data_IF_704341082726
#
_entry.id   IF_704341082726
#
_cell.length_a   1.000
_cell.length_b   1.000
_cell.length_c   1.000
_cell.angle_alpha   90.00
_cell.angle_beta   90.00
_cell.angle_gamma   90.00
#
_symmetry.space_group_name_H-M   'P 1'
#
loop_
_entity.id
_entity.type
_entity.pdbx_description
1 polymer ?
#
# COMPACT_ATOMS: atom_id res chain seq x y z
N UNK A 1 14.26 -13.01 10.05
CA UNK A 1 12.82 -13.02 9.63
C UNK A 1 13.22 -10.95 9.44
N UNK A 2 13.62 -10.47 8.59
CA UNK A 2 13.66 -9.03 8.28
C UNK A 2 12.54 -8.66 8.08
N UNK A 3 12.36 -7.49 8.72
CA UNK A 3 11.01 -6.32 8.97
C UNK A 3 10.39 -6.79 7.17
N UNK A 4 11.26 -6.44 5.93
CA UNK A 4 10.31 -6.97 5.54
C UNK A 4 9.68 -8.00 4.85
N UNK A 5 10.24 -9.11 4.94
CA UNK A 5 9.89 -10.39 5.29
C UNK A 5 8.61 -10.46 6.32
N UNK A 6 8.73 -9.80 7.10
CA UNK A 6 7.63 -9.96 8.07
C UNK A 6 6.21 -9.44 7.94
N UNK A 7 6.01 -8.03 7.42
CA UNK A 7 5.30 -7.25 6.42
C UNK A 7 4.84 -8.04 5.18
N UNK A 8 5.37 -8.24 4.37
CA UNK A 8 4.88 -8.88 3.50
C UNK A 8 4.32 -10.53 3.63
N UNK A 9 4.61 -11.22 4.38
CA UNK A 9 4.26 -12.59 4.28
C UNK A 9 3.05 -12.94 5.67
N UNK A 10 3.01 -11.79 6.73
CA UNK A 10 1.90 -11.15 7.65
C UNK A 10 0.50 -10.40 7.55
N UNK A 11 1.24 -9.85 6.42
CA UNK A 11 0.29 -8.38 6.28
C UNK A 11 -0.26 -8.43 5.01
N UNK A 12 0.73 -7.67 3.93
CA UNK A 12 0.60 -7.49 2.85
C UNK A 12 -0.10 -8.64 1.81
N UNK A 13 0.73 -9.94 2.12
CA UNK A 13 0.17 -11.01 1.11
C UNK A 13 -1.40 -11.72 1.56
N UNK A 14 -1.51 -11.37 2.94
CA UNK A 14 -2.76 -12.58 4.03
C UNK A 14 -3.86 -11.17 3.45
N UNK A 15 -3.82 -10.37 3.68
CA UNK A 15 -4.90 -8.98 2.91
C UNK A 15 -5.10 -8.86 1.56
N UNK A 16 -4.39 -8.97 0.96
CA UNK A 16 -4.55 -9.45 -0.52
C UNK A 16 -5.35 -10.75 -1.12
N UNK A 17 -4.80 -11.72 -0.65
CA UNK A 17 -5.35 -12.41 -0.77
C UNK A 17 -6.97 -12.64 -0.13
N UNK A 18 -7.10 -12.30 1.31
CA UNK A 18 -8.59 -11.79 1.52
C UNK A 18 -9.23 -10.92 0.82
N UNK A 19 -8.76 -9.88 0.18
CA UNK A 19 -9.54 -8.83 -0.52
C UNK A 19 -9.69 -9.25 -2.52
N UNK A 20 -9.27 -10.50 -2.56
CA UNK A 20 -9.21 -11.01 -3.68
C UNK A 20 -7.89 -11.59 -4.27
N UNK A 21 -7.06 -11.67 -5.50
CA UNK A 21 -6.00 -12.01 -5.96
C UNK A 21 -5.01 -11.19 -5.73
N UNK A 22 -3.84 -11.85 -5.28
CA UNK A 22 -2.37 -11.17 -5.30
C UNK A 22 -1.63 -10.93 -6.43
N UNK A 23 -0.93 -9.61 -6.34
CA UNK A 23 -0.25 -9.30 -7.95
C UNK A 23 0.98 -9.13 -7.05
N UNK A 24 2.23 -9.02 -7.88
CA UNK A 24 3.22 -8.50 -7.88
C UNK A 24 3.69 -6.91 -7.58
N UNK A 25 2.91 -6.23 -8.27
CA UNK A 25 2.57 -4.69 -8.09
C UNK A 25 2.08 -4.14 -7.26
N UNK A 26 1.54 -5.28 -6.26
CA UNK A 26 0.91 -4.58 -4.82
C UNK A 26 2.04 -4.88 -3.99
N UNK A 27 2.76 -6.21 -3.86
CA UNK A 27 3.86 -6.40 -3.29
C UNK A 27 5.02 -5.37 -3.16
N UNK A 28 5.73 -5.08 -4.44
CA UNK A 28 6.69 -4.29 -4.90
C UNK A 28 6.46 -2.79 -4.80
N UNK A 29 5.28 -2.21 -4.79
CA UNK A 29 4.47 -0.75 -4.13
C UNK A 29 4.70 -0.92 -2.58
N UNK A 30 4.00 -1.65 -2.13
CA UNK A 30 3.64 -1.72 -0.73
C UNK A 30 4.59 -1.68 0.55
N UNK A 31 5.49 -2.75 -0.09
CA UNK A 31 7.37 -2.93 0.63
C UNK A 31 8.24 -1.95 0.03
N UNK A 32 7.89 -0.91 -0.78
CA UNK A 32 8.92 0.45 -1.03
C UNK A 32 8.29 1.68 -0.07
N UNK A 33 7.11 1.88 -0.30
CA UNK A 33 6.41 2.16 0.72
C UNK A 33 6.47 2.78 1.90
N UNK A 34 6.84 0.93 2.97
CA UNK A 34 7.01 1.00 3.97
C UNK A 34 8.81 0.94 4.24
N UNK A 35 9.04 0.45 3.12
CA UNK A 35 10.92 0.83 3.50
C UNK A 35 11.40 2.69 3.49
N UNK A 36 10.64 2.70 2.77
CA UNK A 36 10.74 4.64 2.86
C UNK A 36 10.94 5.24 4.46
N UNK A 37 9.84 4.75 5.00
CA UNK A 37 9.26 4.90 6.61
C UNK A 37 9.88 3.90 7.52
N UNK A 38 10.90 3.29 7.07
CA UNK A 38 11.58 2.31 7.72
C UNK A 38 10.61 1.34 8.62
N UNK A 39 9.92 1.13 8.20
CA UNK A 39 8.70 -0.20 8.66
C UNK A 39 8.10 0.43 9.31
N UNK A 40 7.89 1.91 10.34
CA UNK A 40 7.47 2.24 11.36
C UNK A 40 5.81 2.33 10.94
N UNK A 41 5.29 1.82 11.57
CA UNK A 41 3.84 1.83 11.90
C UNK A 41 3.32 3.22 12.72
N UNK A 42 3.97 3.68 13.18
CA UNK A 42 3.75 5.37 13.83
C UNK A 42 4.07 5.81 12.75
N UNK A 43 4.85 6.18 11.85
CA UNK A 43 5.29 7.35 11.34
C UNK A 43 3.81 8.35 10.94
N UNK A 44 4.06 9.70 11.14
CA UNK A 44 3.26 10.48 10.60
C UNK A 44 4.07 11.68 10.52
N UNK A 45 3.28 12.02 9.14
CA UNK A 45 4.09 13.17 8.82
C UNK A 45 2.70 14.52 7.45
N UNK A 46 2.50 15.10 7.83
CA UNK A 46 2.26 15.85 6.70
C UNK A 46 1.49 15.99 5.79
N UNK A 47 3.10 15.73 4.97
CA UNK A 47 3.58 15.79 3.92
C UNK A 47 3.68 14.45 3.37
N UNK A 48 4.01 12.76 3.81
CA UNK A 48 4.07 12.00 3.82
C UNK A 48 3.01 11.28 4.10
N UNK A 49 1.82 11.56 5.12
CA UNK A 49 1.11 10.60 4.76
C UNK A 49 1.01 10.18 5.98
N UNK A 50 0.16 9.26 6.71
CA UNK A 50 -0.02 7.68 7.92
C UNK A 50 0.06 6.57 7.89
N UNK A 51 1.04 6.17 8.75
CA UNK A 51 1.26 4.68 8.66
C UNK A 51 2.81 4.24 7.93
N UNK A 52 2.81 2.82 8.15
CA UNK A 52 3.55 2.63 7.52
C UNK A 52 3.75 2.33 5.92
N UNK A 53 2.43 2.97 5.50
CA UNK A 53 1.97 3.10 4.00
C UNK A 53 2.43 4.36 3.23
N UNK A 54 2.11 5.55 4.36
CA UNK A 54 1.88 6.92 3.90
C UNK A 54 0.64 6.96 3.60
N UNK A 55 -0.51 6.49 3.78
CA UNK A 55 -1.63 7.37 2.79
C UNK A 55 -2.22 8.31 3.81
N UNK A 56 -2.53 9.51 2.99
CA UNK A 56 -3.14 10.45 3.24
C UNK A 56 -4.40 10.04 4.32
N UNK A 57 -5.25 11.40 4.85
CA UNK A 57 -6.58 11.11 4.88
C UNK A 57 -7.57 11.25 3.73
N UNK A 58 -6.93 12.35 2.67
CA UNK A 58 -7.76 12.67 1.69
C UNK A 58 -7.95 11.20 1.09
N UNK A 59 -6.26 10.62 0.60
CA UNK A 59 -6.14 9.18 -0.37
C UNK A 59 -7.28 8.24 0.57
N UNK A 60 -7.31 8.35 2.18
CA UNK A 60 -8.34 7.12 2.73
C UNK A 60 -9.78 7.48 2.39
N UNK A 61 -10.79 9.02 2.49
CA UNK A 61 -11.76 9.13 2.10
C UNK A 61 -11.64 8.80 0.81
N UNK A 62 -11.11 9.58 -0.41
CA UNK A 62 -11.33 8.91 -1.42
C UNK A 62 -11.71 7.78 -1.84
N UNK A 63 -10.74 7.03 -1.09
CA UNK A 63 -10.92 5.30 -1.40
C UNK A 63 -12.41 4.76 -0.92
N UNK A 64 -12.88 5.24 0.02
CA UNK A 64 -14.09 4.83 0.84
C UNK A 64 -15.05 5.22 -0.41
N UNK A 65 -14.81 6.57 -0.84
CA UNK A 65 -16.39 7.19 -1.26
C UNK A 65 -16.53 7.24 -2.76
N UNK A 66 -15.20 7.09 -3.53
CA UNK A 66 -15.22 6.85 -4.85
C UNK A 66 -14.69 5.31 -5.57
N UNK A 67 -14.07 4.36 -4.40
CA UNK A 67 -14.07 3.30 -4.81
C UNK A 67 -14.78 2.30 -4.83
N UNK A 68 -14.63 1.99 -3.33
CA UNK A 68 -15.57 1.18 -2.29
C UNK A 68 -17.23 1.10 -2.06
N UNK A 69 -17.30 2.32 -2.16
CA UNK A 69 -19.25 2.63 -1.99
C UNK A 69 -19.87 2.41 -2.98
N UNK A 70 -18.81 1.55 -4.70
CA UNK A 70 -19.45 0.99 -5.45
C UNK A 70 -18.92 -0.54 -5.80
N UNK A 71 -18.79 -0.88 -4.46
CA UNK A 71 -18.14 -2.49 -4.38
C UNK A 71 -18.25 -3.00 -3.04
N UNK A 72 -19.96 -3.47 -2.49
CA UNK A 72 -20.09 -3.79 -1.54
C UNK A 72 -19.58 -4.74 -0.82
N UNK A 73 -19.33 -5.79 -1.42
CA UNK A 73 -18.29 -6.44 -0.89
C UNK A 73 -17.26 -6.67 -1.17
N UNK A 74 -16.48 -5.86 -1.50
CA UNK A 74 -14.91 -5.41 -1.11
C UNK A 74 -14.87 -4.39 0.08
N UNK A 75 -15.77 -3.76 0.19
CA UNK A 75 -16.47 -2.87 1.06
C UNK A 75 -16.02 -3.27 2.48
N UNK A 76 -17.05 -4.41 2.56
CA UNK A 76 -17.66 -5.16 3.21
C UNK A 76 -16.32 -5.56 4.36
N UNK A 77 -15.57 -6.29 3.15
CA UNK A 77 -14.38 -7.17 3.49
C UNK A 77 -12.99 -5.92 4.03
N UNK A 78 -13.23 -5.08 3.50
CA UNK A 78 -12.25 -3.79 3.90
C UNK A 78 -12.87 -3.14 5.57
N UNK A 79 -13.84 -3.03 6.13
CA UNK A 79 -14.33 -2.91 6.99
C UNK A 79 -14.40 -3.63 7.99
N UNK A 80 -14.23 -4.72 7.29
CA UNK A 80 -13.62 -5.95 8.37
C UNK A 80 -12.53 -6.43 9.52
N UNK A 81 -11.48 -5.65 8.36
CA UNK A 81 -10.37 -5.16 9.15
C UNK A 81 -9.97 -3.88 9.98
N UNK A 82 -10.59 -3.22 9.74
CA UNK A 82 -10.83 -1.77 10.71
C UNK A 82 -11.34 -2.33 12.04
N UNK A 83 -10.83 -1.76 13.48
CA UNK A 83 -11.86 -1.50 14.58
C UNK A 83 -13.01 -1.07 14.33
N UNK A 84 -14.05 -2.07 15.43
CA UNK A 84 -15.63 -1.99 15.16
C UNK A 84 -15.74 -0.42 15.49
N UNK A 85 -15.15 0.15 17.11
CA UNK A 85 -15.54 0.90 17.84
C UNK A 85 -14.51 2.03 17.32
N UNK A 86 -13.30 2.33 17.25
CA UNK A 86 -12.24 3.23 16.90
C UNK A 86 -12.79 4.20 15.73
N UNK A 87 -13.03 3.14 14.95
CA UNK A 87 -13.37 3.69 13.37
C UNK A 87 -13.98 4.42 13.13
N UNK A 88 -15.20 4.01 13.86
CA UNK A 88 -16.49 5.02 13.55
C UNK A 88 -16.21 6.66 14.56
N UNK A 89 -15.54 6.63 15.33
CA UNK A 89 -15.18 8.21 15.92
C UNK A 89 -13.92 8.34 15.21
N UNK A 90 -12.44 8.16 14.26
CA UNK A 90 -11.61 8.33 13.98
C UNK A 90 -11.13 7.32 13.07
N UNK A 91 -11.31 7.67 11.77
CA UNK A 91 -11.38 6.55 10.45
C UNK A 91 -9.82 6.32 10.17
N UNK A 92 -9.21 7.39 10.28
CA UNK A 92 -7.95 7.78 9.74
C UNK A 92 -6.88 7.21 10.54
N UNK A 93 -6.91 7.20 11.66
CA UNK A 93 -6.09 6.73 12.91
C UNK A 93 -6.14 5.39 13.12
N UNK A 94 -6.80 4.64 12.11
CA UNK A 94 -6.59 3.10 11.77
C UNK A 94 -5.72 3.04 10.62
N UNK A 95 -5.28 4.06 10.10
CA UNK A 95 -4.15 3.61 8.91
C UNK A 95 -2.87 3.81 10.04
N UNK A 96 -2.45 4.07 11.29
CA UNK A 96 -1.29 4.14 12.01
C UNK A 96 -1.32 3.18 12.52
N UNK A 97 -2.67 3.14 13.53
CA UNK A 97 -2.45 2.03 14.47
C UNK A 97 -3.57 0.30 14.52
N UNK A 98 -3.55 0.39 12.65
CA UNK A 98 -3.66 -0.71 12.40
C UNK A 98 -3.23 -1.39 11.17
N UNK A 99 -2.15 -1.97 11.14
CA UNK A 99 -1.25 -1.99 9.54
C UNK A 99 -2.01 -2.70 9.12
N UNK A 100 -2.98 -4.09 9.20
CA UNK A 100 -3.82 -5.23 8.57
C UNK A 100 -4.80 -4.10 7.75
N UNK A 101 -5.03 -3.25 8.25
CA UNK A 101 -6.69 -1.67 7.78
C UNK A 101 -5.86 -1.29 6.89
N UNK A 102 -4.69 -0.80 7.08
CA UNK A 102 -3.57 0.21 6.17
C UNK A 102 -3.14 -0.50 5.28
N UNK A 103 -2.76 -1.66 4.86
CA UNK A 103 -2.91 -2.15 3.58
C UNK A 103 -3.99 -2.26 3.33
N UNK A 104 -5.52 -3.19 3.74
CA UNK A 104 -6.67 -3.10 2.76
C UNK A 104 -6.45 -1.42 1.94
N UNK A 105 -6.42 -0.87 2.79
CA UNK A 105 -6.51 0.64 2.18
C UNK A 105 -6.00 0.87 0.96
N UNK A 106 -4.62 0.91 1.33
CA UNK A 106 -3.42 0.83 0.48
C UNK A 106 -3.80 0.00 -1.24
N UNK A 107 -3.94 -1.83 -0.57
CA UNK A 107 -4.29 -2.45 -1.81
C UNK A 107 -5.70 -1.86 -2.58
N UNK A 108 -6.85 -1.76 -1.78
CA UNK A 108 -8.05 -1.04 -2.41
C UNK A 108 -7.40 0.49 -3.36
N UNK A 109 -6.81 0.98 -2.32
CA UNK A 109 -6.43 2.48 -3.73
C UNK A 109 -5.58 1.63 -4.90
N UNK A 110 -4.85 0.82 -4.56
CA UNK A 110 -4.17 0.35 -6.49
C UNK A 110 -5.24 -0.54 -6.80
N UNK A 111 -5.73 -1.27 -6.22
CA UNK A 111 -7.48 -1.92 -7.18
C UNK A 111 -7.94 -0.57 -7.69
N UNK A 112 -8.29 0.52 -7.32
CA UNK A 112 -8.99 1.39 -8.00
C UNK A 112 -8.33 1.83 -9.56
N UNK A 113 -7.04 1.97 -9.26
CA UNK A 113 -6.67 2.38 -10.54
C UNK A 113 -5.82 0.90 -11.51
N UNK A 114 -6.29 -0.22 -11.70
CA UNK A 114 -6.03 -1.59 -11.91
C UNK A 114 -5.79 -1.30 -13.25
N UNK A 115 -6.95 -0.86 -14.10
CA UNK A 115 -6.22 -0.75 -15.36
C UNK A 115 -5.18 0.07 -15.63
N UNK A 116 -4.98 0.91 -15.04
CA UNK A 116 -3.43 1.46 -15.39
C UNK A 116 -2.18 0.95 -14.58
N UNK A 117 -1.89 0.02 -14.06
CA UNK A 117 -1.10 -1.28 -14.07
C UNK A 117 0.15 -1.38 -14.46
N UNK A 118 1.56 -0.49 -14.54
CA UNK A 118 2.13 -0.85 -15.14
C UNK A 118 2.65 -2.50 -15.12
N UNK A 119 4.02 -3.39 -15.75
CA UNK A 119 4.18 -4.22 -15.15
C UNK A 119 5.05 -4.22 -14.09
N UNK A 120 5.36 -5.20 -14.08
CA UNK A 120 6.14 -5.90 -12.60
C UNK A 120 7.63 -5.50 -12.34
N UNK A 121 8.27 -5.19 -11.63
CA UNK A 121 9.81 -4.99 -12.25
C UNK A 121 10.21 -3.36 -12.94
N UNK A 122 8.56 -2.60 -13.01
CA UNK A 122 8.91 -1.25 -13.90
C UNK A 122 8.94 -0.26 -12.70
N UNK A 123 10.04 -0.28 -11.96
CA UNK A 123 10.82 0.99 -11.05
C UNK A 123 9.88 2.03 -11.36
N UNK A 124 10.21 2.93 -12.37
CA UNK A 124 9.73 3.96 -12.72
C UNK A 124 8.44 4.14 -12.58
N UNK A 125 7.65 3.55 -13.18
CA UNK A 125 6.51 3.27 -13.35
C UNK A 125 5.64 3.01 -12.42
N UNK A 126 5.75 2.17 -11.38
CA UNK A 126 5.44 2.17 -10.42
C UNK A 126 5.37 3.26 -8.94
N UNK A 127 6.78 3.62 -9.32
CA UNK A 127 6.87 5.21 -8.57
C UNK A 127 5.84 5.83 -9.13
N UNK A 128 5.39 6.32 -10.49
CA UNK A 128 4.53 7.33 -10.66
C UNK A 128 3.22 6.72 -10.30
N UNK A 129 2.94 5.71 -10.49
CA UNK A 129 1.53 5.18 -10.05
C UNK A 129 1.79 5.55 -8.42
N UNK A 130 2.52 5.04 -7.95
CA UNK A 130 1.76 5.46 -5.95
C UNK A 130 1.75 6.92 -5.33
N UNK A 131 2.67 7.49 -6.26
CA UNK A 131 2.75 8.76 -6.21
C UNK A 131 1.42 9.83 -6.54
N UNK A 132 1.60 9.20 -7.86
CA UNK A 132 -0.25 9.91 -8.05
C UNK A 132 -1.06 9.51 -7.13
N UNK A 133 -1.18 8.19 -6.65
CA UNK A 133 -2.13 7.75 -5.72
C UNK A 133 -2.30 8.75 -4.19
N UNK A 134 -0.93 8.76 -3.74
CA UNK A 134 -1.00 9.47 -2.44
C UNK A 134 -0.76 11.13 -2.54
N UNK A 135 -0.44 11.75 -3.82
CA UNK A 135 -0.65 13.18 -4.41
C UNK A 135 0.59 13.60 -3.81
N UNK A 136 1.62 12.61 -3.47
CA UNK A 136 2.84 13.18 -2.84
C UNK A 136 3.89 13.45 -4.29
N UNK A 137 4.00 14.82 -4.74
CA UNK A 137 4.52 15.40 -5.97
C UNK A 137 6.33 16.31 -5.72
N UNK A 138 6.77 15.70 -4.29
CA UNK A 138 8.09 16.12 -3.88
C UNK A 138 8.87 15.49 -4.57
N UNK A 139 9.71 16.15 -4.89
CA UNK A 139 10.99 15.80 -5.52
C UNK A 139 11.72 14.43 -4.79
N UNK A 140 12.27 14.79 -4.16
CA UNK A 140 12.85 14.05 -2.62
C UNK A 140 12.05 12.49 -2.34
N UNK A 141 10.75 12.36 -2.20
CA UNK A 141 10.10 11.29 -1.96
C UNK A 141 9.94 10.63 -3.22
N UNK A 142 9.82 11.00 -4.10
CA UNK A 142 9.45 10.62 -5.68
C UNK A 142 11.21 9.64 -6.19
N UNK A 143 12.08 10.46 -5.70
CA UNK A 143 13.89 9.30 -6.36
C UNK A 143 14.02 8.99 -5.50
N UNK A 144 13.71 8.52 -3.85
CA UNK A 144 13.70 7.67 -2.97
C UNK A 144 13.08 6.44 -2.83
N UNK A 145 11.47 7.33 -3.92
CA UNK A 145 10.33 5.73 -3.85
C UNK A 145 11.31 4.92 -5.24
N UNK A 146 11.52 5.61 -5.88
CA UNK A 146 12.30 4.66 -7.20
C UNK A 146 13.41 4.30 -6.89
N UNK A 147 14.56 4.64 -6.36
CA UNK A 147 15.58 4.37 -6.13
C UNK A 147 15.16 2.62 -4.77
N UNK A 148 14.26 3.36 -3.95
CA UNK A 148 13.71 1.66 -3.22
C UNK A 148 13.05 0.58 -3.93
N UNK A 149 12.50 1.07 -4.70
CA UNK A 149 12.32 -0.14 -6.03
C UNK A 149 12.84 -0.57 -6.79
N UNK A 150 14.06 0.27 -7.38
CA UNK A 150 15.24 -0.35 -8.08
C UNK A 150 15.97 -1.54 -7.60
N UNK A 151 16.01 -0.95 -5.87
CA UNK A 151 16.43 -2.00 -5.40
C UNK A 151 15.90 -3.46 -5.12
N UNK A 152 14.73 -3.29 -4.79
CA UNK A 152 13.94 -4.01 -4.89
C UNK A 152 13.87 -5.49 -5.91
N UNK A 153 13.71 -4.76 -7.34
CA UNK A 153 13.47 -5.04 -8.44
C UNK A 153 14.67 -6.09 -8.74
N UNK A 154 15.98 -5.28 -8.49
CA UNK A 154 16.91 -5.98 -8.29
C UNK A 154 17.46 -7.33 -7.63
N UNK A 155 16.88 -7.07 -6.50
CA UNK A 155 17.29 -8.20 -5.73
C UNK A 155 15.98 -8.82 -5.70
N UNK A 156 14.95 -9.00 -6.64
CA UNK A 156 13.52 -9.89 -7.05
C UNK A 156 14.66 -10.48 -8.46
N UNK A 157 15.82 -10.60 -8.97
CA UNK A 157 16.54 -10.47 -9.88
C UNK A 157 17.21 -12.25 -10.16
N UNK A 158 16.30 -13.12 -9.56
CA UNK A 158 16.91 -14.55 -9.67
C UNK A 158 15.17 -15.33 -9.82
N UNK A 159 15.13 -15.21 -10.86
CA UNK A 159 13.44 -16.38 -10.91
C UNK A 159 14.01 -17.41 -10.82
N UNK A 160 13.67 -18.47 -9.94
CA UNK A 160 13.71 -19.69 -10.20
C UNK A 160 12.48 -20.40 -10.47
N UNK A 161 11.78 -19.71 -11.79
CA UNK A 161 11.11 -20.61 -12.28
C UNK A 161 11.78 -22.09 -12.88
N UNK A 162 11.76 -23.58 -12.58
CA UNK A 162 12.01 -24.40 -12.71
C UNK A 162 10.17 -24.72 -13.42
N UNK A 163 10.90 -25.47 -14.80
CA UNK A 163 10.09 -26.20 -15.44
C UNK A 163 9.25 -27.27 -15.10
#
# INVERSE_FOLDING_TARGET
MSQASALLDHVIRPVSHALGESHPVIEEILLSAATLRSFDPFAENAEAGLGVFGISPELHRQVWDEFLAFQPDLASQVRGFASQHQFLINPDAELVTNTRYAAAIAISALEWVKPSWPLPNDAYALTQLWSGLTHIHEESYVSRLQHTLEELCDTAGAPHYAF
#
